data_IF_614579286380
#
_entry.id   IF_614579286380
#
_cell.length_a   1.000
_cell.length_b   1.000
_cell.length_c   1.000
_cell.angle_alpha   90.00
_cell.angle_beta   90.00
_cell.angle_gamma   90.00
#
_symmetry.space_group_name_H-M   'P 1'
#
loop_
_entity.id
_entity.type
_entity.pdbx_description
1 polymer ?
#
# COMPACT_ATOMS: atom_id res chain seq x y z
N UNK A 1 -15.77 0.80 -6.91
CA UNK A 1 -15.50 1.85 -7.52
C UNK A 1 -16.89 1.75 -8.15
N UNK A 2 -17.74 1.12 -8.16
CA UNK A 2 -19.42 0.85 -8.84
C UNK A 2 -19.94 2.03 -7.31
N UNK A 3 -20.54 2.80 -7.35
CA UNK A 3 -20.76 3.39 -5.83
C UNK A 3 -20.09 4.44 -5.23
N UNK A 4 -18.78 4.68 -5.74
CA UNK A 4 -18.06 5.65 -5.25
C UNK A 4 -17.41 5.16 -4.01
N UNK A 5 -17.41 3.91 -3.43
CA UNK A 5 -16.94 3.58 -2.26
C UNK A 5 -15.30 4.17 -1.96
N UNK A 6 -14.74 4.19 -2.86
CA UNK A 6 -13.24 3.86 -2.99
C UNK A 6 -12.62 4.85 -4.44
N UNK A 7 -11.88 5.43 -3.59
CA UNK A 7 -11.42 6.17 -5.20
C UNK A 7 -9.85 5.23 -5.90
N UNK A 8 -9.53 4.86 -5.18
CA UNK A 8 -7.94 3.47 -5.67
C UNK A 8 -8.12 2.20 -5.02
N UNK A 9 -7.33 1.54 -5.94
CA UNK A 9 -6.99 -0.11 -5.07
C UNK A 9 -5.86 -0.34 -6.03
N UNK A 10 -4.77 -1.26 -5.10
CA UNK A 10 -3.73 -2.07 -5.82
C UNK A 10 -3.83 -3.17 -6.16
N UNK A 11 -3.18 -3.37 -6.82
CA UNK A 11 -3.32 -4.69 -7.48
C UNK A 11 -1.63 -5.86 -7.09
N UNK A 12 -1.60 -7.18 -6.09
CA UNK A 12 -0.95 -7.63 -5.68
C UNK A 12 -0.81 -8.96 -6.65
N UNK A 13 0.47 -8.72 -7.76
CA UNK A 13 0.66 -9.62 -8.97
C UNK A 13 0.90 -10.93 -8.62
N UNK A 14 1.70 -10.87 -7.31
CA UNK A 14 1.83 -12.52 -7.13
C UNK A 14 1.02 -13.44 -6.44
N UNK A 15 -0.36 -12.84 -5.80
CA UNK A 15 -1.35 -13.35 -5.21
C UNK A 15 -1.92 -14.50 -6.12
N UNK A 16 -2.14 -15.53 -6.11
CA UNK A 16 -3.20 -16.76 -7.07
C UNK A 16 -4.27 -16.23 -7.91
N UNK A 17 -4.74 -15.47 -7.36
CA UNK A 17 -5.83 -14.59 -7.92
C UNK A 17 -5.65 -13.44 -9.00
N UNK A 18 -4.89 -12.93 -9.20
CA UNK A 18 -3.87 -11.83 -9.52
C UNK A 18 -4.22 -11.38 -11.35
N UNK A 19 -4.90 -12.43 -11.90
CA UNK A 19 -5.09 -12.41 -13.10
C UNK A 19 -6.58 -12.18 -13.54
N UNK A 20 -7.30 -12.94 -12.31
CA UNK A 20 -8.74 -12.61 -12.42
C UNK A 20 -9.02 -11.16 -11.89
N UNK A 21 -8.61 -10.46 -11.07
CA UNK A 21 -8.68 -9.12 -10.36
C UNK A 21 -8.03 -8.01 -11.65
N UNK A 22 -7.17 -8.38 -12.10
CA UNK A 22 -6.46 -7.65 -13.22
C UNK A 22 -7.77 -7.66 -14.67
N UNK A 23 -8.25 -8.95 -14.69
CA UNK A 23 -9.26 -8.94 -15.69
C UNK A 23 -10.67 -8.02 -15.85
N UNK A 24 -10.58 -8.12 -13.95
CA UNK A 24 -12.19 -7.01 -13.57
C UNK A 24 -11.90 -5.60 -13.53
N UNK A 25 -10.64 -5.25 -13.01
CA UNK A 25 -10.22 -3.75 -13.61
C UNK A 25 -10.28 -3.48 -14.85
N UNK A 26 -9.55 -4.47 -15.80
CA UNK A 26 -9.65 -3.77 -17.47
C UNK A 26 -11.46 -3.80 -17.87
N UNK A 27 -12.20 -4.39 -17.49
CA UNK A 27 -13.28 -4.34 -18.17
C UNK A 27 -14.09 -3.73 -16.93
N UNK A 28 -14.08 -3.11 -16.09
CA UNK A 28 -14.65 -2.15 -15.31
C UNK A 28 -14.17 -0.67 -15.56
N UNK A 29 -12.73 -1.06 -16.43
CA UNK A 29 -12.00 0.39 -16.65
C UNK A 29 -11.69 1.19 -15.50
N UNK A 30 -11.18 0.78 -14.58
CA UNK A 30 -10.61 1.06 -13.49
C UNK A 30 -9.04 0.90 -13.25
N UNK A 31 -8.38 2.23 -13.20
CA UNK A 31 -6.77 2.04 -12.75
C UNK A 31 -6.51 1.39 -11.61
N UNK A 32 -5.20 0.99 -11.59
CA UNK A 32 -4.60 0.38 -9.91
C UNK A 32 -3.85 0.28 -10.18
N UNK A 33 -2.90 0.75 -8.66
CA UNK A 33 -2.03 0.90 -8.19
C UNK A 33 -0.96 -0.43 -8.33
N UNK A 34 0.46 -0.64 -8.56
CA UNK A 34 1.08 -1.80 -8.64
C UNK A 34 1.18 -1.83 -7.11
N UNK A 35 1.02 -3.06 -6.45
CA UNK A 35 1.60 -3.54 -4.83
C UNK A 35 2.46 -4.27 -5.06
N UNK A 36 3.81 -3.93 -4.93
CA UNK A 36 5.29 -3.91 -5.19
C UNK A 36 5.35 -5.18 -3.67
N UNK A 37 5.60 -6.13 -4.32
CA UNK A 37 5.86 -7.54 -3.41
C UNK A 37 7.14 -8.45 -3.47
N UNK A 38 8.05 -8.08 -2.83
CA UNK A 38 9.26 -8.78 -3.19
C UNK A 38 9.31 -9.70 -1.79
N UNK A 39 8.11 -10.39 -1.05
CA UNK A 39 8.63 -11.51 0.24
C UNK A 39 7.01 -11.62 0.50
N UNK A 40 6.75 -13.09 1.08
CA UNK A 40 5.46 -13.65 1.17
C UNK A 40 5.18 -13.40 2.62
N UNK A 41 3.92 -13.41 3.32
CA UNK A 41 3.08 -13.23 4.05
C UNK A 41 2.26 -14.80 4.81
N UNK A 42 2.31 -16.02 3.64
CA UNK A 42 2.42 -16.86 3.44
C UNK A 42 3.01 -18.16 3.55
N UNK A 43 3.12 -18.18 4.60
CA UNK A 43 4.08 -19.30 5.08
C UNK A 43 3.84 -21.15 4.08
N UNK A 44 2.14 -21.00 4.31
CA UNK A 44 2.15 -22.58 4.02
C UNK A 44 2.29 -22.87 2.29
N UNK A 45 2.27 -21.69 1.58
CA UNK A 45 1.93 -21.32 0.15
C UNK A 45 2.49 -20.26 -0.68
N UNK A 46 4.19 -20.78 -0.26
CA UNK A 46 4.66 -19.03 -0.67
C UNK A 46 4.18 -18.56 -2.00
N UNK A 47 4.15 -17.48 -2.81
CA UNK A 47 4.49 -16.60 -3.57
C UNK A 47 5.37 -16.77 -4.41
N UNK A 48 5.07 -16.58 -5.79
CA UNK A 48 6.01 -16.58 -6.65
C UNK A 48 6.32 -15.44 -7.01
N UNK A 49 7.93 -14.95 -7.50
CA UNK A 49 8.36 -13.63 -7.75
C UNK A 49 7.83 -14.00 -9.43
N UNK A 50 7.78 -13.11 -9.42
CA UNK A 50 7.21 -12.64 -11.25
C UNK A 50 8.08 -12.72 -12.50
N UNK A 51 9.52 -12.19 -12.18
CA UNK A 51 10.45 -12.16 -12.68
C UNK A 51 11.31 -13.43 -12.77
N UNK A 52 10.98 -14.51 -11.85
CA UNK A 52 11.77 -15.67 -11.27
C UNK A 52 13.17 -14.67 -11.08
N UNK A 53 13.21 -14.43 -10.22
CA UNK A 53 14.75 -13.62 -10.10
C UNK A 53 15.11 -14.45 -8.41
N UNK A 54 16.28 -15.18 -8.65
CA UNK A 54 16.88 -16.48 -7.86
C UNK A 54 16.93 -15.42 -6.36
N UNK A 55 17.45 -14.46 -6.04
CA UNK A 55 17.98 -14.39 -4.85
C UNK A 55 16.78 -13.37 -4.13
N UNK A 56 15.66 -13.39 -4.69
CA UNK A 56 14.16 -13.56 -4.19
C UNK A 56 13.67 -14.49 -3.56
N UNK A 57 14.06 -15.90 -3.90
CA UNK A 57 13.04 -17.40 -3.81
C UNK A 57 14.31 -17.67 -2.43
N UNK A 58 13.49 -18.49 -1.63
CA UNK A 58 14.51 -18.50 -0.71
C UNK A 58 14.05 -20.25 -0.77
N UNK A 59 15.59 -20.58 -1.08
CA UNK A 59 15.90 -22.10 -1.76
C UNK A 59 15.19 -22.30 -2.53
N UNK A 60 14.57 -21.66 -3.31
CA UNK A 60 13.48 -21.83 -4.81
C UNK A 60 12.09 -22.21 -4.59
N UNK A 61 11.84 -22.06 -3.09
CA UNK A 61 10.72 -22.67 -2.35
C UNK A 61 9.62 -21.08 -2.80
N UNK A 62 10.01 -20.15 -3.00
CA UNK A 62 9.49 -18.98 -3.44
C UNK A 62 9.96 -18.01 -2.70
N UNK A 63 9.03 -16.57 -2.64
CA UNK A 63 9.60 -15.49 -1.73
C UNK A 63 9.98 -15.45 -0.54
N UNK A 64 10.75 -14.79 0.02
CA UNK A 64 11.48 -14.65 1.58
C UNK A 64 10.18 -14.45 2.40
N UNK A 65 9.66 -15.01 3.47
CA UNK A 65 8.90 -14.56 4.31
C UNK A 65 9.74 -13.60 5.65
N UNK A 66 10.68 -13.86 6.06
CA UNK A 66 11.71 -12.97 6.76
C UNK A 66 12.07 -11.81 6.03
N UNK A 67 11.76 -11.02 6.23
CA UNK A 67 12.41 -9.55 6.14
C UNK A 67 13.67 -9.47 6.15
N UNK A 68 14.43 -9.83 7.48
CA UNK A 68 15.48 -10.43 7.38
C UNK A 68 16.34 -11.17 6.32
N UNK A 69 15.71 -12.51 6.28
CA UNK A 69 16.05 -13.23 5.20
C UNK A 69 16.02 -11.78 3.52
N UNK A 70 14.89 -11.88 3.60
CA UNK A 70 15.13 -10.97 2.60
C UNK A 70 15.88 -10.17 2.59
N UNK A 71 16.43 -9.15 3.31
CA UNK A 71 17.55 -8.12 3.68
C UNK A 71 19.04 -8.49 3.07
N UNK A 72 19.05 -9.82 3.87
CA UNK A 72 20.44 -10.79 3.93
C UNK A 72 20.97 -11.00 1.90
N UNK A 73 19.98 -11.48 1.81
CA UNK A 73 20.25 -12.32 0.07
C UNK A 73 19.35 -11.59 -0.87
N UNK A 74 18.27 -10.82 -1.12
CA UNK A 74 17.82 -9.97 -1.76
C UNK A 74 19.67 -9.14 -2.72
N UNK A 75 19.34 -9.64 -3.84
CA UNK A 75 19.99 -8.15 -5.14
C UNK A 75 19.52 -7.34 -5.53
N UNK A 76 19.77 -6.45 -5.58
CA UNK A 76 18.81 -4.99 -5.78
C UNK A 76 19.20 -5.31 -7.39
N UNK A 77 19.80 -5.24 -8.31
CA UNK A 77 19.70 -5.54 -9.47
C UNK A 77 18.06 -6.82 -9.72
N UNK A 78 18.22 -8.18 -9.16
CA UNK A 78 16.63 -8.87 -9.01
C UNK A 78 15.52 -8.16 -8.62
N UNK A 79 15.87 -7.17 -7.32
CA UNK A 79 14.80 -6.39 -6.85
C UNK A 79 14.29 -5.56 -8.20
N UNK A 80 14.74 -4.77 -8.91
CA UNK A 80 14.31 -3.69 -10.03
C UNK A 80 13.80 -5.10 -11.06
N UNK A 81 14.35 -6.21 -11.41
CA UNK A 81 13.94 -6.87 -12.28
C UNK A 81 12.39 -6.99 -11.95
N UNK A 82 11.82 -7.52 -10.71
CA UNK A 82 10.89 -7.78 -10.18
C UNK A 82 9.83 -6.92 -10.26
N UNK A 83 10.03 -5.92 -9.87
CA UNK A 83 8.99 -4.41 -9.61
C UNK A 83 8.75 -3.93 -11.13
N UNK A 84 9.67 -4.40 -12.17
CA UNK A 84 8.91 -4.62 -13.54
C UNK A 84 8.16 -5.73 -14.08
N UNK A 85 8.54 -6.85 -13.55
CA UNK A 85 8.14 -7.31 -13.83
C UNK A 85 6.23 -7.70 -13.67
N UNK A 86 5.84 -6.81 -11.97
CA UNK A 86 5.21 -6.57 -12.12
C UNK A 86 4.00 -5.66 -12.44
N UNK A 87 4.95 -4.42 -12.88
CA UNK A 87 4.35 -3.67 -13.83
C UNK A 87 3.91 -4.31 -14.65
N UNK A 88 4.50 -4.26 -15.65
CA UNK A 88 4.17 -5.31 -16.92
C UNK A 88 3.35 -6.44 -16.56
N UNK A 89 3.19 -7.01 -15.89
CA UNK A 89 2.07 -7.87 -15.61
C UNK A 89 0.71 -7.48 -15.59
N UNK A 90 0.76 -6.19 -14.81
CA UNK A 90 -0.61 -5.67 -15.28
C UNK A 90 -0.96 -4.66 -16.17
N UNK A 91 0.03 -4.01 -16.63
CA UNK A 91 0.07 -2.97 -18.09
C UNK A 91 -0.14 -3.89 -19.46
N UNK A 92 0.30 -5.09 -19.63
CA UNK A 92 0.36 -6.29 -20.87
C UNK A 92 -0.79 -6.79 -20.25
N UNK A 93 -2.10 -6.20 -20.18
CA UNK A 93 -3.34 -6.76 -19.69
C UNK A 93 -4.06 -5.97 -20.05
N UNK A 94 -3.72 -4.40 -20.43
CA UNK A 94 -4.72 -3.64 -20.78
C UNK A 94 -4.97 -2.71 -19.55
N UNK A 95 -4.45 -3.05 -18.65
CA UNK A 95 -4.99 -2.08 -17.42
C UNK A 95 -4.42 -0.60 -17.09
N UNK A 96 -4.68 0.34 -16.79
CA UNK A 96 -3.90 1.49 -16.28
C UNK A 96 -3.03 1.59 -14.98
N UNK A 97 -2.19 1.68 -14.65
CA UNK A 97 -1.02 1.84 -13.28
C UNK A 97 -0.99 3.24 -13.25
N UNK A 98 -1.97 3.53 -12.04
CA UNK A 98 -1.94 4.97 -11.44
C UNK A 98 -1.04 5.63 -10.66
N UNK A 99 -0.42 4.42 -9.40
CA UNK A 99 0.55 4.66 -8.58
C UNK A 99 1.19 3.24 -8.10
N UNK A 100 1.87 3.44 -7.21
CA UNK A 100 3.33 2.24 -6.36
C UNK A 100 2.59 2.44 -5.44
N UNK A 101 2.63 0.93 -4.61
CA UNK A 101 2.94 1.11 -3.29
C UNK A 101 3.41 -0.29 -2.81
N UNK A 102 3.60 -0.79 -1.87
CA UNK A 102 4.17 -1.99 -1.38
C UNK A 102 4.05 -2.73 -0.14
N UNK A 103 4.29 -4.37 -0.26
CA UNK A 103 3.70 -5.25 0.77
C UNK A 103 5.01 -4.91 1.72
N UNK A 104 4.10 -4.94 3.41
CA UNK A 104 4.92 -4.92 4.56
C UNK A 104 6.00 -4.34 4.51
N UNK A 105 5.43 -3.11 3.94
CA UNK A 105 6.90 -1.61 3.91
C UNK A 105 8.25 -2.39 3.41
N UNK A 106 8.18 -3.57 3.10
CA UNK A 106 9.55 -3.94 2.50
C UNK A 106 10.41 -3.14 1.43
N UNK A 107 9.38 -2.10 0.93
CA UNK A 107 10.85 -1.72 0.26
C UNK A 107 10.64 -0.09 0.89
N UNK A 108 10.18 0.20 2.11
CA UNK A 108 10.47 1.78 3.01
C UNK A 108 11.81 1.62 4.09
N UNK A 109 12.90 0.56 3.67
CA UNK A 109 13.78 0.36 4.39
C UNK A 109 14.16 0.18 5.56
N UNK A 110 12.52 -0.48 5.85
CA UNK A 110 13.06 -0.74 7.57
C UNK A 110 13.57 -2.42 7.72
N UNK A 111 14.01 -2.76 6.83
CA UNK A 111 14.91 -3.72 6.73
C UNK A 111 16.47 -3.55 6.40
N UNK A 112 16.47 -2.42 6.91
CA UNK A 112 18.21 -2.12 6.85
C UNK A 112 18.49 -1.85 5.43
N UNK A 113 18.00 -2.54 4.06
CA UNK A 113 18.75 -2.12 2.81
C UNK A 113 17.76 -0.69 2.25
N UNK A 114 18.22 -0.20 1.33
CA UNK A 114 17.60 1.01 0.82
C UNK A 114 17.03 0.42 -0.26
N UNK A 115 15.98 -0.36 -0.13
CA UNK A 115 15.24 -0.35 -1.35
C UNK A 115 14.24 0.97 -1.69
N UNK A 116 13.72 1.28 -1.00
CA UNK A 116 13.15 2.45 -1.57
C UNK A 116 13.88 3.51 -2.60
N UNK A 117 15.24 3.35 -2.74
CA UNK A 117 15.71 4.11 -3.89
C UNK A 117 15.37 3.27 -5.59
N UNK A 118 15.49 2.21 -5.31
CA UNK A 118 14.71 0.92 -6.24
C UNK A 118 13.41 1.17 -6.44
N UNK A 119 12.43 1.65 -5.62
CA UNK A 119 10.91 1.87 -5.92
C UNK A 119 11.01 3.52 -6.27
N UNK A 120 11.73 3.92 -5.91
CA UNK A 120 11.82 5.49 -6.11
C UNK A 120 12.19 5.87 -7.70
N UNK A 121 13.46 5.24 -8.30
CA UNK A 121 14.09 5.26 -9.55
C UNK A 121 12.50 4.49 -10.41
N UNK A 122 11.84 3.29 -10.05
CA UNK A 122 11.25 2.76 -10.76
C UNK A 122 9.72 3.63 -10.56
N UNK A 123 9.19 4.54 -9.81
CA UNK A 123 8.30 5.11 -10.31
C UNK A 123 8.60 6.52 -11.01
N UNK A 124 10.03 7.03 -10.81
CA UNK A 124 10.16 7.90 -11.55
C UNK A 124 10.29 7.93 -13.13
N UNK A 125 10.70 6.22 -13.35
CA UNK A 125 11.34 5.60 -14.94
C UNK A 125 9.52 5.49 -15.17
N UNK A 126 8.25 5.52 -14.22
CA UNK A 126 6.96 4.90 -15.07
C UNK A 126 5.83 6.68 -14.93
N UNK A 127 6.69 7.52 -14.26
CA UNK A 127 5.89 8.58 -14.05
C UNK A 127 4.97 8.14 -13.07
N UNK A 128 5.17 7.42 -11.96
CA UNK A 128 4.36 6.87 -10.84
C UNK A 128 4.04 7.25 -9.62
N UNK A 129 3.31 8.49 -8.91
CA UNK A 129 3.36 8.70 -7.36
C UNK A 129 3.89 7.10 -6.37
N UNK A 130 4.41 7.51 -5.10
CA UNK A 130 4.27 6.46 -4.62
C UNK A 130 3.65 6.66 -2.81
N UNK A 131 2.91 5.45 -2.31
CA UNK A 131 2.68 5.30 -1.59
C UNK A 131 3.54 5.55 0.00
N UNK A 132 4.16 6.64 0.13
CA UNK A 132 5.04 6.97 1.27
C UNK A 132 4.43 8.04 1.74
N UNK A 133 3.80 8.48 2.98
CA UNK A 133 3.37 9.32 3.59
C UNK A 133 5.05 10.34 4.21
N UNK A 134 4.83 11.95 3.74
CA UNK A 134 5.75 12.93 3.99
C UNK A 134 5.69 13.41 5.36
N UNK A 135 4.89 13.09 6.54
CA UNK A 135 4.89 13.34 7.84
C UNK A 135 4.54 11.99 8.67
N UNK A 136 5.38 12.38 10.08
CA UNK A 136 5.65 10.85 10.89
C UNK A 136 4.14 10.93 11.31
N UNK A 137 3.50 11.01 10.95
CA UNK A 137 2.23 10.61 11.34
C UNK A 137 1.61 9.09 11.39
N UNK A 138 1.77 9.00 10.04
CA UNK A 138 1.75 7.17 9.98
C UNK A 138 2.43 6.86 11.18
N UNK A 139 3.62 6.86 11.29
CA UNK A 139 4.71 5.49 12.07
C UNK A 139 4.29 5.99 13.55
N UNK A 140 4.03 7.14 13.85
CA UNK A 140 3.52 7.51 15.31
C UNK A 140 2.14 6.50 15.65
N UNK A 141 1.41 6.60 14.40
CA UNK A 141 -0.26 5.42 14.60
C UNK A 141 0.47 4.01 14.89
N UNK A 142 1.00 3.57 14.10
CA UNK A 142 1.62 2.47 13.99
C UNK A 142 2.42 2.02 15.72
N UNK A 143 3.41 2.88 15.83
CA UNK A 143 3.49 2.53 17.24
C UNK A 143 3.27 3.36 18.56
N UNK A 144 1.78 3.94 18.53
CA UNK A 144 0.96 4.20 19.53
C UNK A 144 1.48 4.95 20.37
N UNK A 145 2.28 5.92 19.53
CA UNK A 145 3.40 7.04 20.53
C UNK A 145 4.05 7.62 19.56
N UNK A 146 4.47 8.97 19.74
CA UNK A 146 5.66 9.75 19.09
C UNK A 146 6.78 9.48 18.11
N UNK A 147 6.78 9.09 16.68
CA UNK A 147 7.65 8.64 16.26
C UNK A 147 9.26 9.29 16.75
N UNK A 148 10.12 8.46 17.40
CA UNK A 148 11.55 8.70 18.30
C UNK A 148 12.43 10.04 16.54
N UNK A 149 12.74 10.55 17.04
CA UNK A 149 13.44 11.42 16.45
C UNK A 149 14.76 10.77 15.14
N UNK A 150 15.38 9.75 15.78
CA UNK A 150 15.92 9.04 14.69
C UNK A 150 15.37 8.70 13.59
N UNK A 151 13.83 8.30 13.95
CA UNK A 151 12.83 7.37 12.85
C UNK A 151 12.66 9.23 12.23
N UNK A 152 11.86 9.69 12.75
CA UNK A 152 11.55 11.21 11.60
C UNK A 152 12.88 11.65 11.16
N UNK A 153 14.19 11.73 11.33
CA UNK A 153 15.12 11.98 10.86
C UNK A 153 15.30 11.09 9.09
N UNK A 154 15.47 10.19 9.75
CA UNK A 154 15.60 8.39 8.96
C UNK A 154 14.30 8.80 7.65
N UNK A 155 12.74 9.52 8.17
CA UNK A 155 11.96 9.54 7.19
C UNK A 155 12.38 10.69 6.10
N UNK A 156 12.83 11.55 6.78
CA UNK A 156 13.06 12.94 6.09
C UNK A 156 14.40 12.23 4.62
N UNK A 157 14.76 11.31 5.43
CA UNK A 157 16.06 11.10 4.26
C UNK A 157 15.00 10.21 3.20
N UNK A 158 13.99 9.51 3.35
CA UNK A 158 13.53 8.73 2.31
C UNK A 158 12.51 9.68 1.64
N UNK A 159 12.10 10.71 2.72
CA UNK A 159 11.31 11.78 1.33
C UNK A 159 11.78 12.69 0.77
N UNK A 160 12.95 13.05 1.01
CA UNK A 160 13.85 14.00 0.04
C UNK A 160 14.96 12.88 -0.96
N UNK A 161 14.58 11.74 -0.82
CA UNK A 161 15.08 10.53 -2.01
C UNK A 161 14.03 10.38 -2.94
N UNK A 162 12.78 10.45 -2.56
CA UNK A 162 11.59 10.23 -3.96
C UNK A 162 11.10 11.69 -4.48
N UNK A 163 11.20 13.16 -3.56
CA UNK A 163 11.36 14.67 -4.28
C UNK A 163 12.42 14.54 -4.79
N UNK A 164 13.43 14.49 -4.58
CA UNK A 164 14.46 14.48 -5.75
C UNK A 164 14.91 13.69 -6.96
N UNK A 165 13.69 12.64 -6.96
CA UNK A 165 13.17 12.20 -7.96
C UNK A 165 12.32 12.37 -9.11
N UNK A 166 11.54 13.21 -8.81
CA UNK A 166 10.43 14.09 -9.09
C UNK A 166 9.21 13.08 -8.83
N UNK A 167 9.21 12.53 -7.88
CA UNK A 167 8.04 11.35 -7.22
C UNK A 167 6.95 11.85 -6.77
N UNK A 168 5.95 12.07 -6.93
CA UNK A 168 4.72 12.15 -5.90
C UNK A 168 4.39 11.46 -4.53
N UNK A 169 4.87 12.22 -3.20
CA UNK A 169 4.65 11.28 -2.13
C UNK A 169 3.34 11.62 -1.20
N UNK A 170 2.49 11.29 -0.52
CA UNK A 170 1.28 11.64 0.28
C UNK A 170 2.04 12.60 1.50
N UNK A 171 0.88 13.48 1.73
CA UNK A 171 0.77 14.47 2.76
C UNK A 171 0.98 13.80 4.06
N UNK A 172 0.22 12.79 4.23
CA UNK A 172 -0.30 11.71 5.46
C UNK A 172 -0.86 10.79 4.71
N UNK A 173 -0.52 9.51 5.58
CA UNK A 173 -1.30 7.89 5.26
C UNK A 173 -1.39 7.39 6.65
N UNK A 174 -2.84 6.68 6.38
CA UNK A 174 -3.78 6.28 7.86
C UNK A 174 -3.94 5.17 7.15
N UNK A 175 -3.85 4.37 8.29
CA UNK A 175 -4.11 2.80 8.44
C UNK A 175 -4.74 2.81 10.30
N UNK A 176 -5.88 1.68 10.33
CA UNK A 176 -5.83 1.55 11.38
C UNK A 176 -4.76 0.04 12.01
N UNK A 177 -3.81 0.15 12.77
CA UNK A 177 -2.78 -0.70 13.41
C UNK A 177 -3.30 -1.66 14.69
N UNK A 178 -4.41 -1.35 15.34
CA UNK A 178 -4.66 -2.22 16.24
C UNK A 178 -5.14 -3.75 15.77
N UNK A 179 -4.93 -4.43 16.48
CA UNK A 179 -5.16 -6.51 16.50
C UNK A 179 -7.26 -6.04 17.22
N UNK A 180 -7.63 -7.40 16.73
CA UNK A 180 -8.63 -7.47 17.15
C UNK A 180 -9.18 -7.29 19.03
N UNK A 181 -7.71 -7.90 19.51
CA UNK A 181 -8.04 -7.56 20.89
C UNK A 181 -8.20 -5.66 21.69
N UNK A 182 -7.60 -4.91 20.80
CA UNK A 182 -7.81 -3.55 20.93
C UNK A 182 -9.09 -2.76 20.29
N UNK A 183 -9.41 -3.36 19.21
CA UNK A 183 -10.53 -2.77 18.36
C UNK A 183 -11.78 -3.66 19.04
N UNK A 184 -11.78 -4.42 19.61
CA UNK A 184 -13.48 -5.08 20.67
C UNK A 184 -14.73 -5.78 19.07
N UNK A 185 -15.18 -4.33 18.84
CA UNK A 185 -16.44 -3.99 17.98
C UNK A 185 -16.32 -3.33 17.16
N UNK A 186 -17.34 -3.25 15.75
CA UNK A 186 -17.08 -2.20 14.50
C UNK A 186 -17.40 -0.84 15.05
N UNK A 187 -18.19 -0.48 15.87
CA UNK A 187 -18.11 1.10 16.47
C UNK A 187 -16.79 1.65 17.01
N UNK A 188 -16.02 0.42 17.43
CA UNK A 188 -14.49 1.12 17.90
C UNK A 188 -13.67 1.29 16.57
N UNK A 189 -14.18 0.49 15.58
CA UNK A 189 -12.94 0.72 14.22
C UNK A 189 -13.62 1.80 13.32
N UNK A 190 -15.10 1.76 13.31
CA UNK A 190 -15.83 3.07 12.83
C UNK A 190 -15.29 4.05 13.30
N UNK A 191 -14.83 4.38 14.39
CA UNK A 191 -14.65 5.77 15.48
C UNK A 191 -13.17 6.21 14.78
N UNK A 192 -12.59 5.03 15.01
CA UNK A 192 -10.82 5.34 14.94
C UNK A 192 -11.59 6.21 12.85
N UNK A 193 -11.63 5.40 12.43
CA UNK A 193 -11.57 6.17 10.89
C UNK A 193 -12.28 7.43 10.78
N UNK A 194 -13.44 7.28 11.48
CA UNK A 194 -14.05 8.38 11.43
C UNK A 194 -13.12 10.48 11.93
N UNK A 195 -12.93 9.31 13.14
CA UNK A 195 -11.83 10.39 13.59
C UNK A 195 -10.84 10.82 13.03
N UNK A 196 -10.00 9.92 11.78
CA UNK A 196 -8.83 10.32 11.12
C UNK A 196 -9.66 11.27 10.10
N UNK A 197 -10.83 10.80 9.83
CA UNK A 197 -11.43 11.80 8.47
C UNK A 197 -11.28 13.32 8.73
N UNK A 198 -11.92 13.40 10.38
CA UNK A 198 -12.11 14.82 11.30
C UNK A 198 -10.62 15.37 11.32
N UNK A 199 -9.91 14.74 11.47
CA UNK A 199 -8.31 14.85 11.66
C UNK A 199 -7.54 15.41 10.51
N UNK A 200 -7.68 15.34 9.28
CA UNK A 200 -7.04 15.03 7.99
C UNK A 200 -6.33 16.67 8.18
N UNK A 201 -5.14 16.28 7.37
CA UNK A 201 -4.23 17.66 7.32
C UNK A 201 -4.30 17.80 5.78
N UNK A 202 -4.13 19.11 5.92
CA UNK A 202 -4.05 19.81 4.68
C UNK A 202 -3.03 19.19 3.50
N UNK A 203 -3.47 19.15 2.35
CA UNK A 203 -2.88 18.16 1.58
C UNK A 203 -3.40 16.65 1.09
N UNK A 204 -2.88 16.01 0.38
CA UNK A 204 -2.93 15.07 -0.18
C UNK A 204 -2.62 13.60 0.58
N UNK A 205 -4.02 13.17 1.77
CA UNK A 205 -3.74 12.13 2.43
C UNK A 205 -4.62 10.99 2.29
N UNK A 206 -4.40 9.77 2.15
CA UNK A 206 -4.58 8.50 1.86
C UNK A 206 -5.16 7.79 3.27
N UNK A 207 -6.36 7.17 2.87
CA UNK A 207 -6.94 6.28 3.96
C UNK A 207 -6.58 4.97 3.44
N UNK A 208 -6.17 3.73 4.09
CA UNK A 208 -6.02 2.49 3.07
C UNK A 208 -6.45 1.40 4.25
N UNK A 209 -7.29 0.32 3.24
CA UNK A 209 -8.10 -0.59 4.16
C UNK A 209 -7.88 -2.01 3.40
N UNK A 210 -7.99 -2.75 4.03
CA UNK A 210 -7.99 -4.10 3.55
C UNK A 210 -9.61 -5.19 3.79
N UNK A 211 -10.10 -4.34 3.02
CA UNK A 211 -12.05 -5.07 3.12
C UNK A 211 -11.53 -6.18 2.65
N UNK A 212 -12.69 -7.51 3.49
CA UNK A 212 -13.21 -8.65 2.37
C UNK A 212 -14.53 -9.22 2.71
N UNK A 213 -14.69 -10.21 2.47
CA UNK A 213 -15.87 -10.84 2.93
C UNK A 213 -16.00 -11.85 4.03
N UNK A 214 -16.74 -12.00 4.64
CA UNK A 214 -16.58 -12.95 5.41
C UNK A 214 -16.42 -14.38 4.82
N UNK A 215 -15.44 -14.88 5.61
CA UNK A 215 -15.15 -16.47 5.44
C UNK A 215 -15.21 -17.44 6.68
N UNK A 216 -15.94 -18.54 7.00
CA UNK A 216 -16.16 -19.06 7.97
C UNK A 216 -15.08 -19.43 8.84
N UNK A 217 -14.43 -20.10 8.10
CA UNK A 217 -13.38 -20.84 9.05
C UNK A 217 -12.03 -19.33 9.75
N UNK A 218 -12.00 -18.26 9.84
CA UNK A 218 -11.02 -16.97 9.36
C UNK A 218 -11.32 -16.28 10.94
N UNK A 219 -11.17 -16.54 11.69
CA UNK A 219 -11.69 -15.55 12.90
C UNK A 219 -10.58 -14.58 13.08
N UNK A 220 -10.75 -13.81 14.14
CA UNK A 220 -9.99 -12.78 14.22
C UNK A 220 -9.49 -11.61 13.46
N UNK A 221 -8.13 -11.74 12.97
CA UNK A 221 -7.61 -10.51 11.57
C UNK A 221 -8.87 -9.76 10.91
N UNK A 222 -9.87 -11.34 10.08
CA UNK A 222 -10.26 -11.45 8.94
C UNK A 222 -11.28 -10.82 9.45
N UNK A 223 -12.06 -10.57 10.60
CA UNK A 223 -13.19 -9.74 11.53
C UNK A 223 -12.74 -8.18 11.22
N UNK A 224 -11.67 -7.57 11.36
CA UNK A 224 -11.28 -6.59 11.01
C UNK A 224 -11.29 -6.20 9.26
N UNK A 225 -11.44 -7.02 8.62
CA UNK A 225 -11.29 -6.80 7.20
C UNK A 225 -13.05 -6.70 7.10
N UNK A 226 -13.87 -7.53 7.40
CA UNK A 226 -15.32 -7.56 7.07
C UNK A 226 -15.75 -6.17 7.74
N UNK A 227 -15.48 -5.88 8.79
CA UNK A 227 -15.68 -4.30 9.61
C UNK A 227 -15.15 -3.03 8.92
N UNK A 228 -13.91 -3.34 8.06
CA UNK A 228 -13.46 -2.14 6.97
C UNK A 228 -14.44 -2.13 5.61
N UNK A 229 -14.76 -3.56 5.11
CA UNK A 229 -16.26 -3.44 4.17
C UNK A 229 -17.14 -3.04 4.29
N UNK A 230 -17.64 -3.05 5.69
CA UNK A 230 -18.92 -2.96 6.49
C UNK A 230 -18.95 -1.33 6.55
N UNK A 231 -17.95 -0.68 6.68
CA UNK A 231 -17.56 0.94 7.12
C UNK A 231 -17.70 1.41 5.43
N UNK A 232 -16.63 0.74 4.57
CA UNK A 232 -17.12 1.31 3.40
C UNK A 232 -18.38 1.57 2.44
N UNK A 233 -19.05 0.37 3.14
CA UNK A 233 -20.75 -0.07 2.65
C UNK A 233 -21.42 1.25 3.48
N UNK A 234 -21.22 1.76 4.42
CA UNK A 234 -22.14 2.40 4.87
C UNK A 234 -22.36 3.64 4.53
N UNK A 235 -21.20 4.43 3.83
CA UNK A 235 -21.20 5.97 3.30
C UNK A 235 -20.64 6.83 4.42
N UNK A 236 -20.72 5.93 5.82
CA UNK A 236 -20.34 7.22 6.48
C UNK A 236 -19.04 8.12 6.42
N UNK A 237 -17.81 7.63 5.90
CA UNK A 237 -16.76 7.96 5.63
C UNK A 237 -17.22 9.05 4.35
N UNK A 238 -17.84 8.80 3.51
CA UNK A 238 -18.47 10.14 2.73
C UNK A 238 -19.03 10.96 3.10
N UNK A 239 -20.04 11.02 3.95
CA UNK A 239 -20.59 11.85 5.18
C UNK A 239 -19.54 12.74 5.85
N UNK A 240 -18.85 12.47 6.23
CA UNK A 240 -17.30 12.38 7.33
C UNK A 240 -16.70 13.58 6.35
N UNK A 241 -16.50 13.45 5.23
CA UNK A 241 -15.60 13.56 4.22
C UNK A 241 -16.32 14.81 3.80
N UNK A 242 -17.40 15.01 3.04
CA UNK A 242 -18.50 15.81 3.15
C UNK A 242 -18.35 16.92 3.84
N UNK A 243 -18.04 16.95 5.32
CA UNK A 243 -18.86 17.49 6.59
C UNK A 243 -17.31 18.54 6.99
N UNK A 244 -16.41 17.60 6.73
CA UNK A 244 -15.00 18.55 7.04
C UNK A 244 -14.58 18.92 5.36
N UNK A 245 -15.80 19.30 4.33
CA UNK A 245 -14.59 19.43 3.00
C UNK A 245 -13.94 19.11 2.25
N UNK A 246 -13.83 18.01 2.37
CA UNK A 246 -12.61 17.00 2.19
C UNK A 246 -12.87 16.65 0.97
N UNK A 247 -12.12 16.64 -0.49
CA UNK A 247 -12.57 16.52 -1.61
C UNK A 247 -11.84 14.96 -1.73
N UNK A 248 -12.43 14.04 -2.24
CA UNK A 248 -12.22 12.52 -2.89
C UNK A 248 -11.27 12.99 -4.23
N UNK A 249 -10.26 12.53 -4.29
CA UNK A 249 -9.55 12.69 -5.67
C UNK A 249 -8.68 10.53 -5.87
N UNK A 250 -8.51 10.40 -6.97
CA UNK A 250 -8.04 9.67 -7.49
C UNK A 250 -6.36 9.91 -7.42
N UNK A 251 -5.70 9.04 -7.47
CA UNK A 251 -4.10 9.59 -7.63
C UNK A 251 -3.54 10.13 -9.07
N UNK A 252 -4.17 10.68 -9.88
CA UNK A 252 -3.93 11.44 -11.02
C UNK A 252 -3.94 13.06 -10.64
N UNK A 253 -4.19 13.10 -8.91
CA UNK A 253 -4.46 14.00 -8.76
C UNK A 253 -2.73 14.59 -8.46
N UNK A 254 -1.83 13.54 -8.00
CA UNK A 254 -0.57 14.11 -8.33
C UNK A 254 0.47 14.66 -9.48
N UNK A 255 -0.29 14.45 -10.99
CA UNK A 255 -0.31 14.66 -12.11
C UNK A 255 -0.63 16.10 -12.42
N UNK A 256 -2.00 16.43 -11.49
CA UNK A 256 -2.89 17.92 -11.64
C UNK A 256 -1.95 19.20 -11.12
N UNK A 257 -1.42 18.49 -9.74
CA UNK A 257 -0.60 18.91 -8.57
C UNK A 257 0.57 19.35 -9.44
N UNK A 258 1.44 18.79 -10.69
CA UNK A 258 2.52 19.18 -11.18
C UNK A 258 3.83 18.29 -10.39
N UNK A 259 3.47 17.08 -9.70
CA UNK A 259 4.19 16.63 -8.93
C UNK A 259 4.95 15.57 -9.35
N UNK A 260 4.65 14.88 -10.65
CA UNK A 260 5.10 13.91 -11.14
C UNK A 260 4.87 14.25 -12.99
#
# INVERSE_FOLDING_TARGET
MRGKLITSTSLMTVAPDAANAAELARLGGYPVGVHLTINTDDSKKRWQSNSGAPSLSEKGMGLYESQVGLALHARRRDVRAELEAQYNFISSRGVEVDHADNHCATLYGINGRRFYIDAYNFCAEHSLPYRFPKTPGFLSRQIDREAPGVIKCFQKIIVGAGERRGVGLLDDLVSNPWSMDRIKDYDTLRKYYLDAVENCIDGVTEIFMHPAYPIDDKPGEWTKRVYELRLLQSGDLLEAARRNNIELVSWSVFRDLGKI
#
